data_IF_215331007216
#
_entry.id   IF_215331007216
#
_cell.length_a   1.000
_cell.length_b   1.000
_cell.length_c   1.000
_cell.angle_alpha   90.00
_cell.angle_beta   90.00
_cell.angle_gamma   90.00
#
_symmetry.space_group_name_H-M   'P 1'
#
loop_
_entity.id
_entity.type
_entity.pdbx_description
1 polymer ?
#
# COMPACT_ATOMS: atom_id res chain seq x y z
N UNK A 1 -41.16 27.41 2.18
CA UNK A 1 -42.22 27.68 3.52
C UNK A 1 -43.13 26.18 3.25
N UNK A 2 -42.67 25.66 2.13
CA UNK A 2 -43.29 23.98 2.04
C UNK A 2 -42.75 22.82 2.10
N UNK A 3 -41.31 22.40 2.83
CA UNK A 3 -40.64 21.72 3.09
C UNK A 3 -40.27 21.58 4.01
N UNK A 4 -40.88 22.05 4.97
CA UNK A 4 -40.39 21.90 6.57
C UNK A 4 -41.68 21.11 7.53
N UNK A 5 -42.97 20.55 6.15
CA UNK A 5 -43.83 19.92 7.31
C UNK A 5 -43.59 18.04 7.06
N UNK A 6 -42.62 18.12 6.08
CA UNK A 6 -42.25 16.88 5.73
C UNK A 6 -41.57 15.90 6.79
N UNK A 7 -40.61 16.93 7.19
CA UNK A 7 -39.83 16.12 7.99
C UNK A 7 -40.41 15.91 9.12
N UNK A 8 -41.52 16.36 10.06
CA UNK A 8 -42.06 16.83 11.05
C UNK A 8 -43.10 15.23 11.59
N UNK A 9 -43.52 15.38 10.03
CA UNK A 9 -44.62 13.74 10.32
C UNK A 9 -43.78 12.61 10.01
N UNK A 10 -42.27 12.88 9.30
CA UNK A 10 -41.67 11.49 9.37
C UNK A 10 -41.16 10.88 11.09
N UNK A 11 -40.79 12.22 11.82
CA UNK A 11 -40.57 11.98 12.66
C UNK A 11 -41.43 11.34 13.91
N UNK A 12 -43.14 12.07 13.62
CA UNK A 12 -44.06 11.23 14.91
C UNK A 12 -44.42 10.31 14.08
N UNK A 13 -44.16 9.81 13.01
CA UNK A 13 -44.68 8.27 12.77
C UNK A 13 -43.32 7.16 13.13
N UNK A 14 -42.29 7.89 13.22
CA UNK A 14 -40.94 6.83 13.92
C UNK A 14 -41.04 7.00 15.57
N UNK A 15 -41.91 7.13 16.31
CA UNK A 15 -42.32 7.54 17.45
C UNK A 15 -43.41 6.91 17.90
N UNK A 16 -44.71 6.38 17.14
CA UNK A 16 -45.88 5.32 17.59
C UNK A 16 -45.71 4.11 17.21
N UNK A 17 -44.34 3.55 16.80
CA UNK A 17 -44.45 2.09 16.31
C UNK A 17 -43.19 1.39 16.74
N UNK A 18 -43.05 1.51 18.34
CA UNK A 18 -42.45 0.21 18.70
C UNK A 18 -43.57 -0.81 18.34
N UNK A 19 -42.59 -1.91 17.98
CA UNK A 19 -43.05 -3.31 18.16
C UNK A 19 -43.70 -4.09 16.44
N UNK A 20 -43.29 -3.79 14.94
CA UNK A 20 -43.25 -4.65 14.22
C UNK A 20 -42.28 -4.06 12.89
N UNK A 21 -41.69 -4.97 12.53
CA UNK A 21 -41.05 -5.05 11.21
C UNK A 21 -40.19 -3.68 10.62
N UNK A 22 -38.76 -3.81 11.65
CA UNK A 22 -38.02 -3.06 10.86
C UNK A 22 -37.06 -2.99 9.49
N UNK A 23 -37.30 -4.26 9.18
CA UNK A 23 -36.47 -4.64 8.47
C UNK A 23 -37.27 -4.48 6.93
N UNK A 24 -38.61 -4.33 6.40
CA UNK A 24 -38.33 -3.78 4.94
C UNK A 24 -38.74 -2.39 4.98
N UNK A 25 -38.77 -1.34 6.03
CA UNK A 25 -38.25 -0.26 6.31
C UNK A 25 -36.93 0.35 6.01
N UNK A 26 -36.01 -0.04 6.20
CA UNK A 26 -34.24 0.03 5.87
C UNK A 26 -34.28 0.38 4.75
N UNK A 27 -34.63 -0.83 3.48
CA UNK A 27 -34.47 -0.40 2.04
C UNK A 27 -35.24 0.69 1.40
N UNK A 28 -36.78 1.29 1.49
CA UNK A 28 -37.19 1.92 0.97
C UNK A 28 -36.72 3.43 1.61
N UNK A 29 -36.28 3.48 2.72
CA UNK A 29 -35.51 4.96 3.91
C UNK A 29 -34.73 5.03 3.21
N UNK A 30 -33.65 4.33 2.72
CA UNK A 30 -32.00 4.82 2.66
C UNK A 30 -32.19 5.01 1.15
N UNK A 31 -32.89 4.44 0.59
CA UNK A 31 -33.03 4.68 -1.10
C UNK A 31 -33.74 6.15 -1.33
N UNK A 32 -34.13 6.62 -0.62
CA UNK A 32 -34.72 7.58 -0.50
C UNK A 32 -34.09 8.91 0.00
N UNK A 33 -32.96 9.00 0.97
CA UNK A 33 -31.81 9.56 1.37
C UNK A 33 -30.85 9.82 0.28
N UNK A 34 -30.36 8.75 -0.35
CA UNK A 34 -29.53 8.93 -1.55
C UNK A 34 -29.77 9.87 -3.13
N UNK A 35 -31.25 9.94 -2.89
CA UNK A 35 -31.54 10.76 -3.93
C UNK A 35 -32.09 11.93 -4.07
N UNK A 36 -31.44 12.52 -2.71
CA UNK A 36 -31.84 14.08 -2.87
C UNK A 36 -30.48 14.86 -3.40
N UNK A 37 -30.06 15.30 -4.41
CA UNK A 37 -29.09 15.68 -4.60
C UNK A 37 -28.77 17.09 -4.47
N UNK A 38 -29.76 17.83 -4.05
CA UNK A 38 -29.97 19.17 -3.36
C UNK A 38 -29.70 19.54 -1.82
N UNK A 39 -28.96 18.95 -1.25
CA UNK A 39 -29.08 18.87 0.50
C UNK A 39 -27.92 18.87 1.00
N UNK A 40 -26.22 19.17 0.27
CA UNK A 40 -25.22 18.95 0.70
C UNK A 40 -24.71 20.65 1.75
N UNK A 41 -25.51 21.43 2.04
CA UNK A 41 -25.73 22.30 2.88
C UNK A 41 -26.60 22.70 3.75
N UNK A 42 -26.98 21.68 3.99
CA UNK A 42 -27.71 21.43 5.40
C UNK A 42 -27.05 20.88 6.72
N UNK A 43 -26.99 22.07 7.38
CA UNK A 43 -26.65 21.22 9.13
C UNK A 43 -27.47 20.37 9.48
N UNK A 44 -28.63 20.07 9.48
CA UNK A 44 -29.79 19.02 10.03
C UNK A 44 -28.88 17.59 9.09
N UNK A 45 -28.03 17.60 8.23
CA UNK A 45 -28.11 16.59 7.24
C UNK A 45 -27.24 15.84 8.49
N UNK A 46 -26.00 16.30 9.13
CA UNK A 46 -24.88 16.21 9.62
C UNK A 46 -25.61 15.49 11.21
N UNK A 47 -26.46 16.64 11.67
CA UNK A 47 -27.29 16.07 12.57
C UNK A 47 -28.05 14.45 12.70
N UNK A 48 -28.67 14.12 11.52
CA UNK A 48 -29.26 12.97 11.44
C UNK A 48 -28.48 12.17 11.32
N UNK A 49 -27.11 12.16 10.27
CA UNK A 49 -26.38 11.02 10.93
C UNK A 49 -25.52 10.52 11.84
N UNK A 50 -25.42 11.89 13.19
CA UNK A 50 -24.61 11.47 14.34
C UNK A 50 -26.05 11.27 15.12
N UNK A 51 -27.05 11.07 14.64
CA UNK A 51 -28.28 10.29 15.82
C UNK A 51 -28.24 8.76 15.53
N UNK A 52 -28.03 8.75 14.18
CA UNK A 52 -28.12 7.12 13.54
C UNK A 52 -26.92 6.51 14.05
N UNK A 53 -25.71 7.28 14.11
CA UNK A 53 -24.95 6.74 14.80
C UNK A 53 -24.64 6.07 16.33
N UNK A 54 -24.84 6.90 17.03
CA UNK A 54 -25.54 6.79 18.33
C UNK A 54 -26.59 6.13 18.69
N UNK A 55 -27.81 5.83 17.93
CA UNK A 55 -28.29 4.76 17.64
C UNK A 55 -27.96 3.26 17.57
N UNK A 56 -26.98 3.20 16.91
CA UNK A 56 -26.23 1.82 16.26
C UNK A 56 -25.70 1.46 17.12
N UNK A 57 -24.63 2.86 18.32
CA UNK A 57 -23.56 2.01 19.07
C UNK A 57 -24.62 1.84 20.45
N UNK A 58 -25.37 2.41 20.72
CA UNK A 58 -26.32 2.18 22.00
C UNK A 58 -26.94 0.25 21.91
N UNK A 59 -27.36 0.39 20.77
CA UNK A 59 -28.30 -0.66 20.62
C UNK A 59 -26.62 -1.57 20.42
N UNK A 60 -25.82 -1.83 19.85
CA UNK A 60 -24.81 -2.60 20.06
C UNK A 60 -24.05 -3.21 21.48
N UNK A 61 -24.53 -2.32 22.37
CA UNK A 61 -24.34 -2.14 24.08
C UNK A 61 -25.31 -3.11 24.81
N UNK A 62 -26.69 -2.94 24.45
CA UNK A 62 -27.52 -3.48 25.04
C UNK A 62 -27.92 -5.33 24.94
N UNK A 63 -27.09 -5.23 24.00
CA UNK A 63 -27.14 -6.74 22.80
C UNK A 63 -26.50 -7.83 23.91
N UNK A 64 -26.22 -7.65 25.22
CA UNK A 64 -25.05 -8.47 25.75
C UNK A 64 -25.05 -8.72 27.15
N UNK A 65 -25.92 -9.76 27.11
CA UNK A 65 -26.53 -10.29 28.46
C UNK A 65 -26.45 -11.93 28.30
N UNK A 66 -25.36 -12.60 28.99
CA UNK A 66 -24.89 -13.68 29.45
C UNK A 66 -26.13 -14.99 28.73
N UNK A 67 -25.32 -15.75 28.49
CA UNK A 67 -25.72 -17.70 29.22
C UNK A 67 -24.32 -18.77 28.92
N UNK A 68 -23.70 -18.64 30.07
CA UNK A 68 -22.47 -19.80 30.30
C UNK A 68 -22.91 -21.06 29.95
N UNK A 69 -22.32 -21.96 28.69
CA UNK A 69 -22.81 -23.37 28.91
C UNK A 69 -21.35 -24.12 28.94
N UNK A 70 -20.50 -25.13 29.55
CA UNK A 70 -19.26 -26.00 29.58
C UNK A 70 -19.29 -27.09 28.43
N UNK A 71 -18.63 -27.50 27.83
CA UNK A 71 -18.48 -28.45 27.36
C UNK A 71 -18.05 -29.72 27.89
N UNK A 72 -19.06 -30.91 27.85
CA UNK A 72 -18.40 -32.10 28.22
C UNK A 72 -17.86 -32.53 27.16
N UNK A 73 -16.81 -33.81 26.76
CA UNK A 73 -16.40 -34.31 25.79
C UNK A 73 -17.10 -35.38 25.45
N UNK A 74 -17.77 -35.60 24.49
CA UNK A 74 -17.57 -36.80 23.30
C UNK A 74 -17.44 -37.05 22.43
N UNK A 75 -16.38 -38.24 22.37
CA UNK A 75 -15.65 -39.04 21.41
C UNK A 75 -17.16 -39.64 19.79
N UNK A 76 -17.35 -39.18 19.11
CA UNK A 76 -18.33 -39.54 17.70
C UNK A 76 -16.92 -40.15 16.33
N UNK A 77 -17.45 -41.02 15.91
CA UNK A 77 -16.49 -41.33 14.83
C UNK A 77 -17.16 -40.93 13.12
N UNK A 78 -16.16 -41.12 12.91
CA UNK A 78 -15.60 -41.20 10.97
C UNK A 78 -17.33 -41.43 10.60
N UNK A 79 -17.77 -40.48 9.59
CA UNK A 79 -18.84 -40.64 8.98
C UNK A 79 -18.46 -41.39 7.33
N UNK A 80 -19.29 -42.42 7.26
CA UNK A 80 -19.31 -43.44 5.69
C UNK A 80 -18.69 -42.24 4.71
N UNK A 81 -18.29 -42.60 3.70
CA UNK A 81 -17.85 -42.40 2.43
C UNK A 81 -19.01 -42.25 1.69
N UNK A 82 -19.92 -41.25 1.12
CA UNK A 82 -21.19 -41.05 0.34
C UNK A 82 -20.35 -40.56 -0.75
N UNK A 83 -20.72 -41.86 -1.85
CA UNK A 83 -20.06 -41.16 -3.66
C UNK A 83 -20.84 -40.34 -3.92
N UNK A 84 -20.26 -39.12 -4.28
CA UNK A 84 -21.08 -37.87 -4.65
C UNK A 84 -20.33 -38.13 -6.28
N UNK A 85 -21.15 -38.02 -7.17
CA UNK A 85 -20.81 -37.85 -8.57
C UNK A 85 -20.41 -36.02 -8.87
N UNK A 86 -19.21 -35.71 -8.10
CA UNK A 86 -18.95 -34.01 -8.54
C UNK A 86 -17.66 -33.77 -8.62
N UNK A 87 -16.69 -34.85 -9.05
CA UNK A 87 -15.52 -34.53 -9.03
C UNK A 87 -14.73 -34.03 -10.14
N UNK A 88 -15.34 -34.08 -11.16
CA UNK A 88 -15.21 -33.54 -12.55
C UNK A 88 -15.10 -32.34 -12.61
N UNK A 89 -15.87 -31.70 -12.21
CA UNK A 89 -16.36 -30.25 -12.16
C UNK A 89 -15.01 -29.42 -11.62
N UNK A 90 -14.77 -30.08 -10.26
CA UNK A 90 -13.90 -29.20 -9.43
C UNK A 90 -12.34 -29.55 -9.97
N UNK A 91 -11.87 -30.74 -10.95
CA UNK A 91 -10.19 -31.12 -10.75
C UNK A 91 -10.46 -30.06 -12.22
N UNK A 92 -11.55 -30.43 -13.56
CA UNK A 92 -11.26 -29.53 -14.67
C UNK A 92 -11.56 -27.49 -14.23
N UNK A 93 -11.55 -27.52 -12.61
CA UNK A 93 -12.05 -25.61 -12.64
C UNK A 93 -10.67 -25.49 -12.33
N UNK A 94 -10.08 -26.73 -11.29
CA UNK A 94 -8.73 -26.29 -10.86
C UNK A 94 -7.28 -26.84 -12.10
N UNK A 95 -7.96 -27.36 -12.98
CA UNK A 95 -6.69 -27.27 -13.98
C UNK A 95 -7.03 -26.20 -15.00
N UNK A 96 -7.95 -25.94 -15.50
CA UNK A 96 -8.31 -24.70 -16.26
C UNK A 96 -7.52 -23.16 -14.88
N UNK A 97 -7.53 -23.31 -14.10
CA UNK A 97 -7.26 -22.01 -13.31
C UNK A 97 -5.39 -22.38 -13.25
N UNK A 98 -5.01 -23.52 -12.86
CA UNK A 98 -3.55 -23.80 -12.95
C UNK A 98 -3.03 -23.75 -15.14
N UNK A 99 -4.24 -23.92 -15.71
CA UNK A 99 -3.78 -23.43 -17.04
C UNK A 99 -3.67 -21.86 -17.06
N UNK A 100 -4.55 -20.98 -16.75
CA UNK A 100 -4.92 -19.95 -16.86
C UNK A 100 -3.57 -18.97 -16.04
N UNK A 101 -3.50 -19.52 -14.69
CA UNK A 101 -2.09 -18.90 -13.89
C UNK A 101 -0.35 -19.65 -14.54
N UNK A 102 -0.67 -20.85 -14.96
CA UNK A 102 0.55 -20.58 -16.39
C UNK A 102 0.59 -20.02 -17.52
N UNK A 103 -0.45 -19.86 -18.11
CA UNK A 103 -0.49 -18.87 -19.04
C UNK A 103 -0.20 -17.83 -18.57
N UNK A 104 -0.67 -17.13 -17.39
CA UNK A 104 -0.19 -15.52 -16.99
C UNK A 104 1.07 -15.45 -16.55
N UNK A 105 1.93 -16.46 -16.26
CA UNK A 105 3.08 -16.47 -15.64
C UNK A 105 3.99 -16.44 -16.77
N UNK A 106 3.52 -17.08 -18.08
CA UNK A 106 4.07 -16.90 -19.09
C UNK A 106 3.86 -15.77 -20.18
N UNK A 107 3.52 -14.80 -19.96
CA UNK A 107 2.96 -13.84 -20.49
C UNK A 107 3.33 -12.72 -19.61
N UNK A 108 3.72 -12.63 -18.25
CA UNK A 108 3.92 -12.11 -17.26
C UNK A 108 5.18 -10.70 -17.83
N UNK A 109 6.42 -11.41 -18.73
CA UNK A 109 7.34 -10.53 -19.04
C UNK A 109 7.33 -10.34 -20.78
N UNK A 110 5.83 -10.42 -21.45
CA UNK A 110 5.21 -10.16 -22.65
C UNK A 110 6.85 -11.46 -23.57
N UNK A 111 6.94 -12.74 -23.07
CA UNK A 111 8.10 -13.78 -23.77
C UNK A 111 9.10 -13.71 -23.45
N UNK A 112 9.68 -12.78 -22.80
CA UNK A 112 11.26 -13.20 -21.85
C UNK A 112 10.72 -13.90 -20.74
N UNK A 113 11.36 -14.83 -20.71
CA UNK A 113 11.89 -15.76 -19.73
C UNK A 113 12.68 -14.87 -18.21
N UNK A 114 12.24 -15.68 -17.50
CA UNK A 114 12.88 -15.02 -16.01
C UNK A 114 14.31 -15.21 -15.68
N UNK A 115 15.14 -16.06 -16.50
CA UNK A 115 16.44 -15.69 -16.50
C UNK A 115 16.83 -14.67 -17.17
N UNK A 116 16.75 -14.56 -18.54
CA UNK A 116 16.70 -12.97 -19.09
C UNK A 116 16.13 -11.50 -18.02
N UNK A 117 15.20 -11.97 -17.66
CA UNK A 117 15.03 -11.05 -16.64
C UNK A 117 15.56 -10.57 -15.58
N UNK A 118 16.09 -11.66 -15.08
CA UNK A 118 17.26 -12.09 -13.53
C UNK A 118 18.43 -11.43 -14.44
N UNK A 119 18.82 -11.43 -15.21
CA UNK A 119 19.87 -11.09 -15.91
C UNK A 119 19.95 -9.47 -16.42
N UNK A 120 19.07 -8.86 -16.12
CA UNK A 120 19.15 -7.35 -16.32
C UNK A 120 19.22 -6.62 -15.40
N UNK A 121 19.85 -5.51 -14.88
CA UNK A 121 19.56 -4.51 -13.57
C UNK A 121 18.60 -3.63 -13.71
N UNK A 122 18.71 -2.90 -13.06
CA UNK A 122 17.79 -1.35 -12.64
C UNK A 122 18.82 -0.71 -12.62
N UNK A 123 18.61 0.69 -13.85
CA UNK A 123 19.75 1.99 -13.29
C UNK A 123 19.51 2.92 -12.08
N UNK A 124 20.23 3.12 -11.49
CA UNK A 124 19.85 4.07 -10.55
C UNK A 124 19.66 5.53 -11.10
N UNK A 125 18.43 6.39 -10.62
CA UNK A 125 17.79 7.67 -10.52
C UNK A 125 17.93 8.58 -9.71
N UNK A 126 19.41 8.97 -10.22
CA UNK A 126 20.44 9.64 -8.67
C UNK A 126 20.90 11.06 -9.46
N UNK A 127 21.21 11.96 -8.59
CA UNK A 127 21.40 13.03 -8.77
C UNK A 127 22.30 13.86 -7.77
N UNK A 128 22.92 14.55 -8.15
CA UNK A 128 23.21 16.16 -6.84
C UNK A 128 22.40 17.06 -6.24
N UNK A 129 22.32 17.17 -4.97
CA UNK A 129 21.33 18.05 -3.99
C UNK A 129 19.85 17.78 -4.15
N UNK A 130 19.73 15.83 -4.03
CA UNK A 130 18.60 15.39 -3.45
C UNK A 130 18.43 15.51 -2.12
N UNK A 131 16.80 15.73 -1.93
CA UNK A 131 16.19 15.95 -0.91
C UNK A 131 16.47 14.56 -0.31
N UNK A 132 15.83 13.61 -0.57
CA UNK A 132 16.04 12.19 -0.50
C UNK A 132 16.34 11.02 -1.52
N UNK A 133 17.16 10.26 -0.89
CA UNK A 133 17.59 9.09 -1.51
C UNK A 133 16.90 7.67 -1.19
N UNK A 134 16.24 7.05 -1.95
CA UNK A 134 15.43 5.84 -1.95
C UNK A 134 16.03 4.80 -2.04
N UNK A 135 16.79 4.00 -0.85
CA UNK A 135 17.59 2.84 -0.92
C UNK A 135 16.40 1.56 -1.09
N UNK A 136 16.37 0.92 -2.12
CA UNK A 136 15.81 -0.49 -2.04
C UNK A 136 17.05 -1.87 -1.62
N UNK A 137 16.14 -2.59 -1.76
CA UNK A 137 17.25 -3.90 -1.25
C UNK A 137 17.95 -3.88 -3.10
N UNK A 138 17.13 -4.72 -3.36
CA UNK A 138 17.48 -4.69 -4.92
C UNK A 138 16.30 -4.62 -5.93
N UNK A 139 16.29 -4.75 -7.44
CA UNK A 139 15.54 -5.02 -8.21
C UNK A 139 14.37 -6.56 -8.07
N UNK A 140 13.45 -6.17 -8.16
CA UNK A 140 12.34 -6.88 -8.47
C UNK A 140 12.15 -7.41 -9.62
N UNK A 141 11.86 -8.53 -10.22
CA UNK A 141 11.72 -8.80 -11.67
C UNK A 141 10.61 -8.07 -12.44
N UNK A 142 9.83 -7.42 -12.16
CA UNK A 142 8.93 -6.43 -12.72
C UNK A 142 9.87 -4.91 -13.34
N UNK A 143 10.62 -4.76 -11.83
CA UNK A 143 11.55 -3.67 -11.82
C UNK A 143 12.15 -3.52 -12.54
N UNK A 144 13.05 -4.60 -12.93
CA UNK A 144 14.26 -5.14 -13.69
C UNK A 144 13.72 -5.30 -15.02
N UNK A 145 12.28 -5.66 -15.54
CA UNK A 145 11.67 -6.27 -16.78
C UNK A 145 11.17 -4.71 -17.32
N UNK A 146 10.81 -4.28 -16.63
CA UNK A 146 9.91 -2.96 -17.18
C UNK A 146 11.43 -1.35 -17.36
N UNK A 147 12.04 -1.73 -16.41
CA UNK A 147 13.02 -0.81 -16.29
C UNK A 147 13.10 0.72 -15.38
N UNK A 148 11.95 0.16 -14.59
CA UNK A 148 11.61 1.32 -13.73
C UNK A 148 11.48 1.20 -12.52
N UNK A 149 11.48 1.76 -11.20
CA UNK A 149 11.35 1.32 -9.79
C UNK A 149 9.80 1.47 -9.01
N UNK A 150 9.54 0.59 -8.64
CA UNK A 150 8.30 -0.14 -8.05
C UNK A 150 7.19 -0.44 -8.95
N UNK A 151 7.54 -1.49 -9.71
CA UNK A 151 5.92 -1.05 -10.33
C UNK A 151 5.19 -2.01 -10.32
N UNK A 152 5.31 -2.88 -9.38
CA UNK A 152 4.44 -4.43 -9.15
C UNK A 152 3.66 -3.15 -8.67
N UNK A 153 2.14 -3.77 -8.99
CA UNK A 153 0.61 -3.07 -8.59
C UNK A 153 0.60 -2.86 -6.96
N UNK A 154 0.55 -4.13 -6.60
CA UNK A 154 0.78 -4.13 -5.28
C UNK A 154 2.01 -4.13 -4.11
N UNK A 155 2.84 -3.05 -5.09
CA UNK A 155 3.77 -2.39 -4.16
C UNK A 155 3.76 -1.24 -3.43
N UNK A 156 3.66 -0.91 -2.44
CA UNK A 156 3.15 0.24 -1.77
C UNK A 156 3.76 1.52 -1.68
N UNK A 157 4.48 1.66 -2.39
CA UNK A 157 5.69 2.64 -2.54
C UNK A 157 5.46 4.05 -3.03
N UNK A 158 4.27 3.78 -4.57
CA UNK A 158 4.00 5.01 -5.05
C UNK A 158 2.78 5.24 -4.19
N UNK A 159 1.62 4.54 -3.76
CA UNK A 159 0.87 4.80 -2.84
C UNK A 159 0.92 5.52 -1.63
N UNK A 160 1.93 5.32 -0.94
CA UNK A 160 2.86 5.79 0.72
C UNK A 160 3.07 6.64 -0.24
N UNK A 161 3.54 7.51 -0.91
CA UNK A 161 4.24 8.60 -1.19
C UNK A 161 3.26 9.76 -1.84
N UNK A 162 2.57 9.35 -2.51
CA UNK A 162 0.72 10.21 -2.39
C UNK A 162 0.44 10.64 -1.32
N UNK A 163 -0.28 9.04 -0.48
CA UNK A 163 -1.18 9.52 0.74
C UNK A 163 -0.33 10.19 1.80
N UNK A 164 1.16 10.71 2.05
CA UNK A 164 1.96 11.25 2.79
C UNK A 164 1.88 12.63 2.35
N UNK A 165 1.44 12.92 1.02
CA UNK A 165 1.57 14.13 0.36
C UNK A 165 3.16 14.48 0.11
N UNK A 166 4.21 13.86 -0.12
CA UNK A 166 5.55 14.06 -0.45
C UNK A 166 5.39 14.21 -2.32
N UNK A 167 4.69 13.74 -2.60
CA UNK A 167 4.25 13.98 -3.98
C UNK A 167 2.59 14.55 -3.45
N UNK A 168 2.25 15.99 -4.46
CA UNK A 168 0.88 16.44 -4.66
C UNK A 168 -0.14 16.01 -5.31
N UNK A 169 0.52 14.66 -6.46
CA UNK A 169 -0.16 13.83 -7.37
C UNK A 169 0.24 12.47 -6.97
N UNK A 170 -0.83 10.95 -7.32
CA UNK A 170 -0.92 9.74 -7.03
C UNK A 170 -0.02 9.38 -8.86
N UNK A 171 1.28 9.61 -8.88
CA UNK A 171 2.22 9.07 -9.73
C UNK A 171 2.57 7.56 -9.81
N UNK A 172 3.07 6.69 -10.43
CA UNK A 172 3.47 5.46 -10.81
C UNK A 172 4.77 5.93 -11.45
N UNK A 173 5.18 4.34 -11.61
CA UNK A 173 6.80 4.05 -11.84
C UNK A 173 6.78 4.44 -13.42
N UNK A 174 6.15 5.24 -13.89
CA UNK A 174 6.40 5.69 -15.33
C UNK A 174 7.66 7.39 -14.92
N UNK A 175 6.97 7.93 -13.91
CA UNK A 175 7.20 8.85 -13.60
C UNK A 175 8.41 8.84 -12.39
N UNK A 176 8.59 7.93 -12.09
CA UNK A 176 10.69 7.84 -11.59
C UNK A 176 11.51 8.65 -12.22
N UNK A 177 12.04 8.59 -13.06
CA UNK A 177 12.89 9.50 -13.67
C UNK A 177 12.67 11.09 -13.67
N UNK A 178 11.60 11.37 -13.40
CA UNK A 178 10.98 12.91 -13.61
C UNK A 178 10.88 13.21 -11.83
N UNK A 179 11.49 12.60 -10.81
CA UNK A 179 11.36 12.44 -9.39
C UNK A 179 12.55 13.60 -8.63
N UNK A 180 13.45 13.28 -9.19
CA UNK A 180 14.48 14.13 -8.86
C UNK A 180 14.55 15.64 -9.00
N UNK A 181 13.61 16.08 -10.19
CA UNK A 181 13.55 17.03 -10.67
C UNK A 181 12.50 18.17 -9.74
N UNK A 182 11.73 17.26 -10.35
CA UNK A 182 10.21 17.68 -9.67
C UNK A 182 10.12 17.39 -7.97
N UNK A 183 10.35 16.50 -7.27
CA UNK A 183 10.56 16.51 -6.01
C UNK A 183 11.84 16.36 -5.38
N UNK A 184 12.91 16.58 -5.52
CA UNK A 184 14.23 16.20 -5.35
C UNK A 184 13.99 14.54 -4.37
N UNK A 185 13.47 13.77 -5.64
CA UNK A 185 13.60 12.45 -4.51
C UNK A 185 14.24 11.43 -5.87
N UNK A 186 15.73 10.63 -5.13
CA UNK A 186 16.26 9.88 -6.32
C UNK A 186 16.09 7.97 -5.79
N UNK A 187 16.34 7.39 -6.54
CA UNK A 187 16.78 6.17 -5.98
C UNK A 187 17.97 5.30 -6.72
N UNK A 188 18.10 4.20 -5.35
CA UNK A 188 19.15 3.21 -5.59
C UNK A 188 18.61 2.01 -5.36
N UNK A 189 19.35 1.36 -5.58
CA UNK A 189 19.17 -0.23 -4.26
C UNK A 189 20.26 -0.40 -3.85
N UNK A 190 20.39 -1.06 -2.47
CA UNK A 190 21.88 -1.51 -1.69
C UNK A 190 22.82 -2.46 -2.71
N UNK A 191 21.67 -3.58 -3.79
CA UNK A 191 22.45 -4.77 -4.51
C UNK A 191 22.05 -4.56 -5.77
N UNK A 192 22.56 -4.34 -7.00
CA UNK A 192 22.07 -4.08 -8.31
C UNK A 192 21.38 -5.47 -8.99
N UNK A 193 21.75 -6.59 -8.27
CA UNK A 193 21.41 -7.78 -8.91
C UNK A 193 20.10 -8.08 -9.01
N UNK A 194 19.25 -8.44 -10.14
CA UNK A 194 17.97 -8.97 -10.37
C UNK A 194 17.38 -10.44 -9.50
N UNK A 195 16.23 -10.10 -8.29
CA UNK A 195 15.93 -11.10 -8.06
C UNK A 195 14.48 -11.33 -7.63
N UNK A 196 13.42 -12.58 -7.59
CA UNK A 196 12.49 -12.72 -7.15
C UNK A 196 12.19 -12.13 -5.82
N UNK A 197 13.18 -12.26 -4.54
CA UNK A 197 13.06 -11.97 -3.51
C UNK A 197 14.44 -11.74 -2.83
N UNK A 198 14.19 -10.94 -2.03
CA UNK A 198 15.57 -10.15 -0.92
C UNK A 198 16.17 -11.41 -0.18
N UNK A 199 15.81 -12.33 -0.38
CA UNK A 199 15.85 -13.97 0.45
C UNK A 199 17.09 -14.43 -0.72
N UNK A 200 17.04 -14.36 -1.91
CA UNK A 200 18.04 -15.14 -2.82
C UNK A 200 19.04 -14.43 -2.80
N UNK A 201 19.61 -12.69 -2.05
CA UNK A 201 20.76 -12.85 -1.87
C UNK A 201 21.59 -13.04 -0.92
N UNK A 202 23.34 -13.44 -1.27
CA UNK A 202 23.67 -13.32 0.01
C UNK A 202 24.03 -12.53 0.65
N UNK A 203 24.81 -12.74 1.59
CA UNK A 203 25.19 -12.06 2.96
C UNK A 203 26.46 -11.31 2.07
N UNK A 204 27.23 -11.67 1.24
CA UNK A 204 28.60 -10.98 0.86
C UNK A 204 27.66 -10.05 -0.16
N UNK A 205 27.07 -10.89 -1.02
CA UNK A 205 26.85 -9.52 -1.92
C UNK A 205 25.52 -8.32 -1.13
N UNK A 206 25.03 -8.37 0.21
CA UNK A 206 24.45 -7.74 0.51
C UNK A 206 25.45 -6.44 1.04
N UNK A 207 26.60 -6.87 2.05
CA UNK A 207 28.10 -5.95 2.34
C UNK A 207 28.83 -5.48 1.03
N UNK A 208 28.99 -6.21 -0.18
CA UNK A 208 29.67 -5.58 -0.85
C UNK A 208 28.83 -4.25 -1.40
N UNK A 209 27.69 -4.66 -1.54
CA UNK A 209 26.39 -3.43 -2.12
C UNK A 209 26.37 -2.23 -0.72
N UNK A 210 26.95 -3.15 0.16
CA UNK A 210 26.57 -1.58 1.17
C UNK A 210 28.15 -1.05 0.82
N UNK A 211 29.35 -1.46 0.72
CA UNK A 211 30.21 -0.56 0.60
C UNK A 211 29.72 0.11 -0.91
N UNK A 212 29.45 -0.04 -1.76
CA UNK A 212 29.28 0.42 -2.95
C UNK A 212 28.03 1.49 -3.02
N UNK A 213 27.23 1.19 -1.74
CA UNK A 213 26.14 2.35 -1.61
C UNK A 213 26.73 3.39 -1.05
N UNK A 214 27.64 3.26 -0.03
CA UNK A 214 28.36 4.09 0.76
C UNK A 214 29.22 5.21 0.01
N UNK A 215 30.17 4.92 -0.77
CA UNK A 215 30.42 5.62 -2.02
C UNK A 215 29.45 6.44 -3.05
N UNK A 216 27.96 5.72 -3.21
CA UNK A 216 27.44 6.44 -3.81
C UNK A 216 26.85 7.76 -3.14
N UNK A 217 26.58 7.38 -1.46
CA UNK A 217 25.84 8.49 -0.87
C UNK A 217 27.01 9.01 -0.29
N UNK A 218 28.33 9.40 -0.25
CA UNK A 218 29.73 10.26 -0.20
C UNK A 218 29.58 11.06 -1.66
N UNK A 219 29.24 10.44 -2.72
CA UNK A 219 29.19 11.33 -3.68
C UNK A 219 27.96 12.25 -4.15
N UNK A 220 26.94 11.75 -3.60
CA UNK A 220 25.74 12.39 -4.54
C UNK A 220 24.96 13.40 -3.01
N UNK A 221 25.53 12.84 -1.55
CA UNK A 221 25.32 13.79 -0.58
C UNK A 221 23.66 14.02 -0.49
N UNK A 222 23.00 12.94 -0.49
CA UNK A 222 21.35 13.38 -0.45
C UNK A 222 21.47 14.00 1.15
N UNK A 223 20.28 14.79 1.59
CA UNK A 223 20.02 15.30 2.53
C UNK A 223 19.71 13.87 3.39
N UNK A 224 18.91 13.22 3.00
CA UNK A 224 18.07 12.07 3.78
C UNK A 224 18.64 10.51 2.67
N UNK A 225 19.50 9.52 3.57
CA UNK A 225 19.47 8.18 3.17
C UNK A 225 18.22 7.57 3.49
N UNK A 226 17.09 7.29 2.79
CA UNK A 226 16.03 6.62 3.12
C UNK A 226 16.04 4.99 2.84
N UNK A 227 16.39 4.31 3.42
CA UNK A 227 16.07 3.07 3.41
C UNK A 227 14.58 2.13 3.79
N UNK A 228 14.46 1.67 2.59
CA UNK A 228 13.44 1.05 2.33
C UNK A 228 13.27 -0.92 2.67
N UNK A 229 13.34 -0.69 3.84
CA UNK A 229 13.82 -2.26 4.28
C UNK A 229 14.79 -2.13 5.79
N UNK A 230 14.52 -2.90 7.32
CA UNK A 230 15.18 -2.98 8.10
C UNK A 230 16.56 -3.64 7.86
N UNK A 231 16.01 -4.77 7.17
CA UNK A 231 16.98 -6.38 6.88
C UNK A 231 18.42 -5.32 6.03
N UNK A 232 18.23 -4.30 5.10
CA UNK A 232 19.41 -3.96 4.55
C UNK A 232 19.84 -3.12 5.30
N UNK A 233 19.16 -1.95 5.91
CA UNK A 233 19.63 -1.20 6.98
C UNK A 233 20.90 -1.77 8.25
N UNK A 234 20.10 -2.85 8.65
CA UNK A 234 20.83 -3.74 9.83
C UNK A 234 22.60 -4.09 9.25
N UNK A 235 22.54 -4.72 7.91
CA UNK A 235 24.03 -4.92 7.41
C UNK A 235 24.64 -3.66 6.95
N UNK A 236 23.96 -2.45 6.29
CA UNK A 236 24.46 -1.51 6.18
C UNK A 236 25.23 -0.68 7.55
N UNK A 237 24.32 -0.76 8.44
CA UNK A 237 25.18 0.16 10.27
C UNK A 237 25.78 -0.91 10.48
N UNK A 238 25.65 -1.87 10.55
CA UNK A 238 27.09 -3.21 11.04
C UNK A 238 28.33 -2.59 10.04
N UNK A 239 28.11 -2.79 8.76
CA UNK A 239 29.45 -2.73 8.35
C UNK A 239 29.87 -1.26 8.04
N UNK A 240 28.96 -0.10 8.24
CA UNK A 240 29.69 1.25 8.21
C UNK A 240 29.93 1.96 9.53
N UNK A 241 29.21 1.54 10.73
CA UNK A 241 29.53 1.78 11.79
C UNK A 241 30.18 0.95 12.83
N UNK A 242 30.34 0.03 12.64
CA UNK A 242 30.93 -1.17 13.57
C UNK A 242 29.57 -1.33 14.60
N UNK A 243 28.27 -1.28 14.24
CA UNK A 243 27.23 -1.25 15.65
C UNK A 243 26.10 -2.17 14.84
N UNK A 244 26.15 -3.49 15.83
CA UNK A 244 25.09 -4.31 16.23
C UNK A 244 24.33 -3.59 16.14
N UNK A 245 23.38 -3.12 15.32
CA UNK A 245 22.21 -2.65 16.18
C UNK A 245 20.98 -3.71 16.54
N UNK A 246 21.07 -3.43 18.09
CA UNK A 246 19.98 -4.23 18.70
C UNK A 246 18.69 -3.49 19.18
N UNK A 247 17.81 -3.93 18.39
CA UNK A 247 16.60 -2.98 19.00
C UNK A 247 16.42 -1.66 17.58
N UNK A 248 16.82 -2.10 15.97
CA UNK A 248 16.00 -0.72 15.10
C UNK A 248 15.05 -0.39 15.35
N UNK A 249 14.63 0.56 15.20
CA UNK A 249 13.55 1.42 15.19
C UNK A 249 13.65 2.42 14.43
N UNK A 250 12.21 1.97 13.25
CA UNK A 250 11.71 2.94 12.41
C UNK A 250 12.21 4.13 12.47
N UNK A 251 12.56 4.67 11.33
CA UNK A 251 12.51 6.74 11.67
C UNK A 251 13.91 6.96 11.77
N UNK A 252 13.77 8.59 11.94
CA UNK A 252 14.88 9.18 12.09
C UNK A 252 15.92 7.75 12.47
N UNK A 253 17.35 7.77 12.19
CA UNK A 253 18.69 6.95 13.05
C UNK A 253 20.00 7.76 13.69
N UNK A 254 20.66 7.69 14.85
CA UNK A 254 21.48 8.46 15.25
C UNK A 254 22.85 8.57 14.90
N UNK A 255 22.91 8.10 13.28
CA UNK A 255 24.27 8.00 12.30
C UNK A 255 23.84 9.06 11.25
N UNK A 256 24.67 9.68 11.10
CA UNK A 256 25.13 10.14 9.64
C UNK A 256 26.07 9.50 8.79
N UNK A 257 25.88 9.35 7.77
CA UNK A 257 26.66 8.58 6.39
C UNK A 257 28.33 9.56 6.94
N UNK A 258 29.54 8.81 6.99
CA UNK A 258 30.45 8.92 6.80
C UNK A 258 31.26 10.25 5.67
N UNK A 259 31.86 11.39 6.35
CA UNK A 259 32.35 12.38 5.59
C UNK A 259 30.60 13.04 5.08
N UNK A 260 29.90 13.06 5.39
CA UNK A 260 28.94 13.83 4.61
C UNK A 260 27.29 14.24 6.19
N UNK A 261 26.99 15.08 5.87
CA UNK A 261 26.03 16.20 6.93
C UNK A 261 24.72 14.98 6.27
N UNK A 262 24.54 13.88 5.17
CA UNK A 262 23.15 13.20 5.29
C UNK A 262 22.89 12.10 6.11
N UNK A 263 21.73 12.79 6.56
CA UNK A 263 20.98 11.81 7.76
C UNK A 263 20.72 10.54 6.93
N UNK A 264 20.35 9.62 8.18
CA UNK A 264 19.71 8.00 7.66
C UNK A 264 18.31 7.75 8.59
N UNK A 265 18.09 7.24 7.31
CA UNK A 265 16.31 6.96 7.84
C UNK A 265 15.31 5.79 7.44
N UNK A 266 15.15 5.39 8.27
CA UNK A 266 14.86 3.52 8.09
C UNK A 266 12.78 3.53 8.25
N UNK A 267 12.66 3.04 6.98
CA UNK A 267 11.18 2.74 6.71
C UNK A 267 10.89 1.12 6.39
N UNK A 268 10.01 0.94 6.81
CA UNK A 268 9.64 -1.11 6.64
C UNK A 268 9.62 -0.79 4.75
N UNK A 269 9.79 -2.27 4.46
CA UNK A 269 9.78 -2.58 3.05
C UNK A 269 8.45 -2.76 2.73
N UNK A 270 8.34 -1.61 1.99
CA UNK A 270 7.06 -1.10 0.63
C UNK A 270 6.22 -2.41 0.09
N UNK A 271 7.07 -3.29 0.26
CA UNK A 271 7.01 -4.74 -0.86
C UNK A 271 5.75 -5.15 0.20
N UNK A 272 4.57 -5.94 -0.77
CA UNK A 272 2.92 -6.30 0.37
C UNK A 272 3.58 -7.73 0.55
N UNK A 273 4.90 -7.95 0.84
CA UNK A 273 5.45 -9.40 1.31
C UNK A 273 6.19 -8.52 2.87
N UNK A 274 6.15 -7.70 3.24
CA UNK A 274 6.27 -7.23 4.60
C UNK A 274 5.11 -7.58 5.18
N UNK A 275 5.06 -8.66 5.99
CA UNK A 275 3.86 -9.68 6.64
C UNK A 275 3.70 -8.67 7.93
N UNK A 276 4.40 -7.80 8.37
CA UNK A 276 4.71 -6.70 9.90
C UNK A 276 3.60 -5.81 8.99
N UNK A 277 3.66 -5.62 8.49
CA UNK A 277 2.70 -3.94 7.86
C UNK A 277 1.95 -4.22 6.48
N UNK A 278 0.62 -5.11 6.63
CA UNK A 278 0.31 -6.01 5.47
C UNK A 278 -0.57 -5.13 4.49
N UNK A 279 -0.68 -3.49 4.87
CA UNK A 279 -0.98 -2.60 4.35
C UNK A 279 -0.90 -1.33 3.87
N UNK A 280 -1.24 -0.35 2.91
CA UNK A 280 -0.24 0.82 2.24
C UNK A 280 -0.34 1.85 3.83
N UNK A 281 -1.64 1.46 3.69
CA UNK A 281 -1.84 2.53 5.31
C UNK A 281 -1.20 2.36 6.84
N UNK A 282 -0.95 1.17 6.67
CA UNK A 282 -0.01 0.82 7.58
C UNK A 282 1.75 1.25 7.39
N UNK A 283 2.19 2.21 6.10
CA UNK A 283 3.50 2.37 5.97
C UNK A 283 3.09 3.64 5.76
N UNK A 284 1.81 4.07 5.75
CA UNK A 284 2.26 5.56 4.81
C UNK A 284 3.01 7.06 6.71
N UNK A 285 2.72 6.35 7.64
CA UNK A 285 2.87 7.29 8.72
C UNK A 285 4.34 7.23 8.73
N UNK A 286 5.41 6.02 8.35
CA UNK A 286 6.80 6.55 7.97
C UNK A 286 6.88 7.84 7.07
N UNK A 287 6.30 7.68 5.68
CA UNK A 287 6.64 8.11 5.01
C UNK A 287 6.19 9.92 5.25
N UNK A 288 5.05 10.46 6.53
CA UNK A 288 4.42 11.20 6.81
C UNK A 288 5.60 11.78 7.73
N UNK A 289 6.26 11.05 8.48
CA UNK A 289 7.02 11.12 9.03
C UNK A 289 8.79 11.47 8.31
N UNK A 290 8.96 10.81 6.97
CA UNK A 290 9.94 11.50 6.36
C UNK A 290 9.84 12.74 5.67
N UNK A 291 8.21 13.00 4.99
CA UNK A 291 7.95 14.39 4.92
C UNK A 291 8.41 15.01 5.68
N UNK A 292 8.12 15.16 7.25
CA UNK A 292 8.52 16.11 8.25
C UNK A 292 9.62 16.61 8.85
N UNK A 293 10.39 15.34 8.53
CA UNK A 293 12.03 15.53 8.56
C UNK A 293 12.83 16.51 7.59
N UNK A 294 11.72 16.36 6.35
CA UNK A 294 12.62 16.81 5.00
C UNK A 294 12.41 18.47 5.51
N UNK A 295 10.81 18.37 5.60
CA UNK A 295 10.53 20.20 5.83
C UNK A 295 11.38 20.58 7.03
N UNK A 296 11.39 19.96 7.90
CA UNK A 296 12.53 20.72 8.80
C UNK A 296 13.73 21.02 8.51
N UNK A 297 14.35 19.84 7.67
CA UNK A 297 15.90 20.18 7.16
C UNK A 297 15.85 21.39 6.66
N UNK A 298 14.97 21.47 5.59
CA UNK A 298 14.68 22.72 4.78
C UNK A 298 14.56 23.96 5.43
N UNK A 299 13.91 24.00 6.60
CA UNK A 299 13.66 25.34 7.28
C UNK A 299 12.42 25.12 6.98
N UNK A 300 11.56 24.60 6.30
CA UNK A 300 10.00 24.46 5.66
C UNK A 300 9.55 24.89 7.24
N UNK A 301 8.14 25.68 7.25
CA UNK A 301 7.18 25.82 7.87
C UNK A 301 6.50 24.70 8.23
N UNK A 302 6.32 24.01 9.50
CA UNK A 302 5.14 22.93 9.18
C UNK A 302 4.07 23.52 8.88
N UNK A 303 2.69 22.90 8.35
CA UNK A 303 1.48 23.10 8.40
C UNK A 303 0.87 22.71 9.53
N UNK A 304 0.70 23.51 10.35
CA UNK A 304 0.14 23.13 11.71
C UNK A 304 -1.36 22.68 12.17
N UNK A 305 -2.23 22.56 10.89
CA UNK A 305 -3.70 22.33 11.59
C UNK A 305 -3.60 21.14 11.72
N UNK A 306 -3.31 20.03 11.34
CA UNK A 306 -3.15 18.14 12.00
C UNK A 306 -1.88 17.96 11.70
N UNK A 307 -1.64 17.38 12.73
CA UNK A 307 -0.09 16.42 13.09
C UNK A 307 -0.43 15.08 13.06
N UNK A 308 0.21 14.05 12.74
CA UNK A 308 0.37 12.88 12.98
C UNK A 308 1.13 12.38 14.24
N UNK A 309 0.81 11.99 15.34
CA UNK A 309 1.56 11.68 16.25
C UNK A 309 2.09 10.34 16.58
N UNK A 310 1.19 9.44 16.23
CA UNK A 310 1.30 8.05 16.51
C UNK A 310 0.25 7.22 16.04
N UNK A 311 0.70 5.72 15.03
CA UNK A 311 -0.24 5.34 14.53
C UNK A 311 0.36 3.52 15.09
N UNK A 312 -1.49 3.08 15.42
CA UNK A 312 -1.48 1.22 15.82
C UNK A 312 -2.47 1.51 14.60
N UNK A 313 -1.91 -0.95 15.06
CA UNK A 313 -3.27 -1.45 14.34
C UNK A 313 -3.31 -2.74 14.89
N UNK A 314 -4.14 -3.49 14.74
CA UNK A 314 -4.53 -4.90 14.55
C UNK A 314 -3.56 -5.45 13.89
N UNK A 315 -2.83 -6.21 13.69
CA UNK A 315 -1.97 -7.06 12.63
C UNK A 315 -2.59 -7.92 12.04
N UNK A 316 -3.83 -8.89 12.60
CA UNK A 316 -4.75 -10.01 12.00
C UNK A 316 -5.59 -9.48 11.69
N UNK A 317 -6.26 -8.28 11.75
CA UNK A 317 -7.43 -7.58 11.13
C UNK A 317 -7.23 -6.83 9.70
N UNK A 318 -5.81 -6.41 9.94
CA UNK A 318 -4.71 -5.44 8.60
C UNK A 318 -4.81 -6.70 7.63
N UNK A 319 -4.22 -8.30 8.12
CA UNK A 319 -3.53 -8.91 7.00
C UNK A 319 -5.06 -9.70 6.60
N UNK A 320 -6.08 -9.52 6.77
CA UNK A 320 -7.33 -9.91 7.18
C UNK A 320 -8.16 -9.10 5.39
N UNK A 321 -7.70 -7.99 5.90
CA UNK A 321 -8.15 -6.55 5.20
C UNK A 321 -7.44 -6.56 3.56
N UNK A 322 -5.86 -6.91 4.07
CA UNK A 322 -4.78 -7.11 2.95
C UNK A 322 -5.48 -8.09 2.00
N UNK A 323 -5.82 -9.23 2.49
CA UNK A 323 -6.11 -10.49 1.48
C UNK A 323 -7.58 -10.02 0.71
N UNK A 324 -8.53 -9.38 1.41
CA UNK A 324 -9.71 -8.67 0.58
C UNK A 324 -9.48 -7.76 -0.47
N UNK A 325 -8.43 -6.62 0.08
CA UNK A 325 -7.84 -5.24 -0.99
C UNK A 325 -7.57 -5.95 -2.01
N UNK A 326 -6.35 -7.40 -2.07
CA UNK A 326 -6.02 -8.37 -3.24
C UNK A 326 -6.58 -8.76 -4.17
N UNK A 327 -7.95 -9.76 -3.38
CA UNK A 327 -8.92 -10.42 -4.07
C UNK A 327 -9.23 -9.01 -4.99
N UNK A 328 -9.91 -8.44 -4.59
CA UNK A 328 -10.69 -6.80 -5.36
C UNK A 328 -9.65 -6.53 -6.50
N UNK A 329 -8.65 -6.08 -6.22
CA UNK A 329 -8.10 -5.93 -7.10
C UNK A 329 -7.64 -6.39 -8.26
N UNK A 330 -7.23 -7.91 -7.97
CA UNK A 330 -7.22 -8.95 -9.04
C UNK A 330 -8.43 -9.35 -9.97
N UNK A 331 -9.35 -8.78 -9.43
CA UNK A 331 -11.28 -8.74 -9.88
C UNK A 331 -11.16 -7.60 -11.02
N UNK A 332 -10.06 -6.46 -10.56
CA UNK A 332 -10.68 -4.81 -11.53
C UNK A 332 -9.37 -4.86 -12.67
N UNK A 333 -9.08 -6.13 -13.11
CA UNK A 333 -7.74 -5.85 -14.48
C UNK A 333 -8.32 -6.46 -15.66
N UNK A 334 -9.09 -5.94 -15.92
CA UNK A 334 -8.48 -5.97 -17.88
C UNK A 334 -8.09 -4.54 -18.08
N UNK A 335 -8.05 -3.45 -17.60
CA UNK A 335 -7.61 -2.16 -18.37
C UNK A 335 -6.41 -1.27 -17.85
N UNK A 336 -5.67 -2.23 -17.05
CA UNK A 336 -4.05 -1.02 -16.59
C UNK A 336 -3.05 -1.33 -17.86
N UNK A 337 -3.53 -1.84 -18.74
CA UNK A 337 -2.49 -1.56 -20.05
C UNK A 337 -3.22 0.35 -20.76
N UNK A 338 -4.58 0.38 -20.66
CA UNK A 338 -4.93 1.30 -21.32
C UNK A 338 -4.60 2.53 -21.11
N UNK A 339 -3.18 2.94 -20.33
CA UNK A 339 -2.27 3.97 -20.40
C UNK A 339 -1.37 3.91 -21.38
N UNK A 340 -1.14 2.91 -22.03
CA UNK A 340 -0.07 2.82 -22.66
C UNK A 340 -0.45 3.32 -24.38
N UNK A 341 -1.71 3.44 -24.81
CA UNK A 341 -2.28 3.70 -26.05
C UNK A 341 -1.92 5.12 -26.76
N UNK A 342 -1.99 6.21 -25.36
CA UNK A 342 -2.01 7.75 -25.47
C UNK A 342 -0.66 8.25 -26.26
N UNK A 343 0.28 7.86 -26.40
CA UNK A 343 1.89 7.78 -26.23
C UNK A 343 2.14 6.72 -27.92
N UNK A 344 1.24 6.30 -28.66
CA UNK A 344 1.79 5.75 -30.36
C UNK A 344 1.18 6.64 -30.87
N UNK A 345 0.29 7.75 -30.68
CA UNK A 345 -0.99 8.13 -31.53
C UNK A 345 0.07 9.39 -31.97
N UNK A 346 1.19 10.01 -31.05
CA UNK A 346 1.90 11.12 -31.13
C UNK A 346 3.07 10.81 -32.00
N UNK A 347 3.33 10.07 -32.27
CA UNK A 347 4.67 9.70 -33.16
C UNK A 347 4.69 8.90 -34.51
N UNK A 348 3.24 9.10 -34.81
CA UNK A 348 2.83 9.00 -36.12
C UNK A 348 2.44 9.94 -36.82
N UNK A 349 2.02 10.84 -36.25
CA UNK A 349 1.11 12.19 -37.02
C UNK A 349 2.53 13.40 -37.38
N UNK A 350 3.66 12.83 -36.84
CA UNK A 350 5.17 13.85 -37.23
C UNK A 350 5.96 13.75 -38.42
N UNK A 351 5.32 12.63 -38.99
CA UNK A 351 6.25 11.92 -40.23
C UNK A 351 5.46 11.87 -41.61
N UNK A 352 4.76 13.03 -41.54
CA UNK A 352 3.79 13.20 -43.13
C UNK A 352 3.69 14.74 -43.71
N UNK A 353 5.13 15.05 -43.73
CA UNK A 353 5.12 16.52 -44.50
C UNK A 353 6.89 16.66 -44.70
N UNK A 354 7.17 15.96 -45.79
CA UNK A 354 8.10 16.53 -46.67
C UNK A 354 7.89 15.69 -48.00
#
# INVERSE_FOLDING_TARGET
MADCTYCTDALNELHMNQTKDIIKYKSKFLNRLFNIRSLRSCRLYFNCLFFICLFLIQYSINSSSFLDVTPVKKKRGRPPKQQAEDGETREEDDEVEAAKKAKRALNRFNGMSVAEVMAKTLPDVITYNLDILIIGINPGLLSAYKGHHYPNPGNHFWKCLFLSGLTDQQLNYMHDQSLPEKYSIGFTNMVERTTPGSKDLSSKEIREGGRQLLEKLQKYKPLIAAFNGKGIYEIFCKETFGVKAKNLEFGLQPYKIPETETVCYLMPSSSPRCAQFPRAQDKVHFYIKLKELRDQMKGLAPSREVEETEYSFDLQLAKEDAKRIAIKEEQLDPEYESCSALHEETRHSNNSSK
#
